data_IF_644148888411
#
_entry.id   IF_644148888411
#
_cell.length_a   1.000
_cell.length_b   1.000
_cell.length_c   1.000
_cell.angle_alpha   90.00
_cell.angle_beta   90.00
_cell.angle_gamma   90.00
#
_symmetry.space_group_name_H-M   'P 1'
#
loop_
_entity.id
_entity.type
_entity.pdbx_description
1 polymer ?
#
# COMPACT_ATOMS: atom_id res chain seq x y z
N UNK A 1 -32.60 19.91 3.75
CA UNK A 1 -33.14 18.82 2.32
C UNK A 1 -32.27 18.01 1.69
N UNK A 2 -31.08 18.34 1.66
CA UNK A 2 -30.16 17.00 1.74
C UNK A 2 -30.05 16.10 2.36
N UNK A 3 -30.28 16.09 3.70
CA UNK A 3 -30.19 14.41 4.56
C UNK A 3 -31.43 13.73 4.23
N UNK A 4 -32.30 14.07 3.16
CA UNK A 4 -33.42 13.58 3.63
C UNK A 4 -33.36 12.01 3.09
N UNK A 5 -32.73 12.04 1.71
CA UNK A 5 -31.91 10.75 1.00
C UNK A 5 -30.48 10.45 1.13
N UNK A 6 -29.57 11.15 1.94
CA UNK A 6 -28.55 10.72 2.45
C UNK A 6 -27.75 9.40 2.40
N UNK A 7 -28.75 8.87 2.77
CA UNK A 7 -28.18 7.09 3.01
C UNK A 7 -27.88 6.58 1.87
N UNK A 8 -28.53 6.50 0.50
CA UNK A 8 -27.84 6.63 -0.63
C UNK A 8 -27.10 7.48 -1.16
N UNK A 9 -27.18 8.57 -1.41
CA UNK A 9 -26.25 9.54 -1.36
C UNK A 9 -24.29 9.15 -1.32
N UNK A 10 -24.61 8.86 0.48
CA UNK A 10 -23.19 9.32 1.14
C UNK A 10 -22.54 8.34 0.84
N UNK A 11 -22.99 6.65 0.96
CA UNK A 11 -22.18 5.48 0.47
C UNK A 11 -21.77 5.57 -1.21
N UNK A 12 -22.56 5.87 -1.89
CA UNK A 12 -21.96 6.43 -3.57
C UNK A 12 -20.57 7.26 -3.72
N UNK A 13 -21.13 8.08 -2.96
CA UNK A 13 -20.11 9.20 -2.63
C UNK A 13 -18.64 8.46 -2.17
N UNK A 14 -18.55 8.04 -0.87
CA UNK A 14 -17.64 7.60 -0.52
C UNK A 14 -17.40 6.83 -1.00
N UNK A 15 -17.43 5.95 -1.80
CA UNK A 15 -16.65 4.59 -2.79
C UNK A 15 -16.10 5.75 -3.84
N UNK A 16 -16.53 6.12 -4.58
CA UNK A 16 -15.94 7.62 -5.50
C UNK A 16 -14.76 8.00 -5.09
N UNK A 17 -15.26 8.07 -3.76
CA UNK A 17 -13.98 9.68 -3.22
C UNK A 17 -13.17 8.56 -2.93
N UNK A 18 -13.78 7.72 -2.03
CA UNK A 18 -12.22 6.52 -1.67
C UNK A 18 -11.39 6.01 -2.79
N UNK A 19 -12.04 5.65 -3.73
CA UNK A 19 -11.50 5.20 -5.05
C UNK A 19 -9.97 6.58 -5.35
N UNK A 20 -10.77 7.62 -5.68
CA UNK A 20 -10.24 8.66 -6.11
C UNK A 20 -8.95 8.87 -5.18
N UNK A 21 -9.00 8.76 -4.23
CA UNK A 21 -8.02 9.11 -2.45
C UNK A 21 -7.23 7.59 -3.23
N UNK A 22 -7.46 6.37 -3.40
CA UNK A 22 -6.09 5.01 -3.93
C UNK A 22 -6.15 5.80 -5.41
N UNK A 23 -6.43 6.70 -6.07
CA UNK A 23 -5.70 7.37 -7.03
C UNK A 23 -4.44 8.25 -6.94
N UNK A 24 -4.89 8.95 -5.82
CA UNK A 24 -3.87 10.32 -5.20
C UNK A 24 -2.80 9.23 -4.88
N UNK A 25 -3.20 8.40 -3.74
CA UNK A 25 -2.06 7.48 -3.57
C UNK A 25 -1.22 6.82 -4.63
N UNK A 26 -1.29 6.45 -5.47
CA UNK A 26 -0.81 5.93 -6.33
C UNK A 26 -0.41 7.13 -7.08
N UNK A 27 -0.84 7.96 -7.69
CA UNK A 27 0.47 9.37 -7.76
C UNK A 27 1.17 9.72 -7.09
N UNK A 28 1.05 9.58 -5.72
CA UNK A 28 2.07 9.86 -4.48
C UNK A 28 3.28 8.71 -4.69
N UNK A 29 3.02 7.46 -4.56
CA UNK A 29 3.69 6.24 -5.22
C UNK A 29 4.26 6.54 -6.34
N UNK A 30 4.43 6.87 -7.22
CA UNK A 30 4.81 7.27 -8.71
C UNK A 30 5.83 8.32 -8.20
N UNK A 31 5.63 9.03 -7.56
CA UNK A 31 6.73 10.17 -6.97
C UNK A 31 7.73 9.62 -6.09
N UNK A 32 7.09 8.87 -5.29
CA UNK A 32 7.86 7.99 -4.57
C UNK A 32 9.55 7.28 -5.27
N UNK A 33 8.71 6.90 -6.29
CA UNK A 33 9.58 6.16 -7.57
C UNK A 33 10.42 6.44 -8.22
N UNK A 34 9.85 8.21 -8.35
CA UNK A 34 10.33 8.71 -9.21
C UNK A 34 10.36 8.94 -10.57
N UNK A 35 8.77 7.96 -10.93
CA UNK A 35 8.46 7.67 -12.01
C UNK A 35 7.58 8.90 -12.71
N UNK A 36 6.76 9.72 -11.60
CA UNK A 36 6.02 11.01 -11.68
C UNK A 36 6.43 11.83 -12.70
N UNK A 37 7.82 12.11 -12.70
CA UNK A 37 8.82 12.89 -13.17
C UNK A 37 10.10 12.91 -12.84
N UNK A 38 11.36 13.52 -13.76
CA UNK A 38 12.66 13.57 -13.39
C UNK A 38 13.27 14.29 -12.59
N UNK A 39 12.45 15.37 -12.00
CA UNK A 39 13.12 16.18 -10.79
C UNK A 39 12.47 15.52 -9.45
N UNK A 40 13.21 15.40 -8.85
CA UNK A 40 13.49 14.78 -7.66
C UNK A 40 12.50 15.75 -6.20
N UNK A 41 13.02 16.87 -6.70
CA UNK A 41 11.99 17.52 -5.68
C UNK A 41 10.34 17.84 -5.88
N UNK A 42 10.45 17.96 -7.30
CA UNK A 42 8.85 18.08 -8.18
C UNK A 42 8.27 16.60 -7.24
N UNK A 43 9.06 15.46 -7.51
CA UNK A 43 8.33 14.13 -6.68
C UNK A 43 7.70 14.53 -5.13
N UNK A 44 8.98 14.72 -4.54
CA UNK A 44 8.89 14.45 -2.94
C UNK A 44 8.11 16.07 -3.11
N UNK A 45 7.68 17.03 -3.16
CA UNK A 45 6.54 18.08 -3.30
C UNK A 45 5.27 17.68 -3.22
N UNK A 46 5.02 17.31 -4.40
CA UNK A 46 3.91 16.25 -5.18
C UNK A 46 3.24 15.23 -3.84
N UNK A 47 3.94 14.57 -4.23
CA UNK A 47 3.69 13.01 -3.45
C UNK A 47 3.64 13.68 -2.10
N UNK A 48 4.68 14.84 -1.21
CA UNK A 48 4.00 14.98 0.09
C UNK A 48 2.56 15.58 0.55
N UNK A 49 2.51 16.62 -0.42
CA UNK A 49 0.78 16.97 -0.93
C UNK A 49 -0.14 16.16 -0.94
N UNK A 50 -0.05 15.10 -1.91
CA UNK A 50 -1.28 14.30 -2.18
C UNK A 50 -0.77 12.68 -0.69
N UNK A 51 0.08 12.46 -0.52
CA UNK A 51 -0.21 11.61 0.95
C UNK A 51 -0.51 12.13 2.27
N UNK A 52 0.14 13.14 2.15
CA UNK A 52 -0.58 14.43 3.77
C UNK A 52 -1.95 14.26 3.46
N UNK A 53 -2.51 14.88 2.45
CA UNK A 53 -4.58 15.34 1.86
C UNK A 53 -4.80 13.70 2.30
N UNK A 54 -4.12 12.40 2.21
CA UNK A 54 -4.92 11.51 2.77
C UNK A 54 -4.14 10.26 3.66
N UNK A 55 -3.61 11.05 4.53
CA UNK A 55 -3.24 10.84 5.78
C UNK A 55 -2.34 9.57 5.85
N UNK A 56 -1.13 9.94 4.77
CA UNK A 56 -0.13 8.80 4.90
C UNK A 56 1.45 9.80 5.16
N UNK A 57 1.74 9.78 5.86
CA UNK A 57 3.41 10.04 6.07
C UNK A 57 4.25 9.84 5.08
N UNK A 58 4.28 10.42 3.81
CA UNK A 58 5.08 10.32 2.42
C UNK A 58 6.05 10.06 2.72
N UNK A 59 7.16 10.81 3.04
CA UNK A 59 8.83 10.54 3.23
C UNK A 59 9.04 9.21 3.81
N UNK A 60 8.46 8.92 5.18
CA UNK A 60 8.89 7.70 5.28
C UNK A 60 8.15 6.34 4.69
N UNK A 61 6.54 6.84 4.19
CA UNK A 61 6.24 5.36 3.52
C UNK A 61 7.26 5.33 2.39
N UNK A 62 7.33 5.98 1.60
CA UNK A 62 8.77 6.29 0.72
C UNK A 62 9.70 5.12 0.89
N UNK A 63 10.37 5.58 1.98
CA UNK A 63 11.45 4.46 2.49
C UNK A 63 11.36 2.90 2.40
N UNK A 64 9.89 3.24 3.47
CA UNK A 64 9.82 1.91 3.82
C UNK A 64 8.76 1.01 2.58
N UNK A 65 8.67 1.63 1.52
CA UNK A 65 8.27 0.98 -0.08
C UNK A 65 8.92 0.79 -0.40
N UNK A 66 10.02 1.45 -0.90
CA UNK A 66 11.63 1.70 -1.50
C UNK A 66 12.34 -0.08 -0.79
N UNK A 67 12.50 -0.01 0.33
CA UNK A 67 13.02 -1.42 1.15
C UNK A 67 11.95 -2.39 1.19
N UNK A 68 10.71 -2.48 0.66
CA UNK A 68 9.80 -3.41 0.17
C UNK A 68 10.87 -3.90 -1.28
N UNK A 69 10.13 -3.16 -1.93
CA UNK A 69 10.66 -3.37 -3.55
C UNK A 69 12.00 -3.85 -3.98
N UNK A 70 12.92 -3.03 -2.85
CA UNK A 70 14.64 -3.98 -2.81
C UNK A 70 14.72 -5.31 -2.46
N UNK A 71 13.55 -5.93 -1.70
CA UNK A 71 13.76 -7.09 -0.51
C UNK A 71 12.37 -8.27 -1.20
N UNK A 72 11.26 -7.76 -2.26
CA UNK A 72 10.07 -8.54 -2.69
C UNK A 72 10.61 -9.87 -2.53
N UNK A 73 9.54 -10.29 -1.61
CA UNK A 73 9.36 -11.85 -1.31
C UNK A 73 10.58 -12.68 -0.63
N UNK A 74 11.83 -12.21 -0.09
CA UNK A 74 12.79 -12.01 0.54
C UNK A 74 11.86 -12.43 2.24
N UNK A 75 12.13 -13.75 2.27
CA UNK A 75 11.97 -14.01 3.91
C UNK A 75 12.50 -12.94 4.66
N UNK A 76 13.97 -13.16 4.93
CA UNK A 76 14.64 -12.01 6.07
C UNK A 76 14.50 -11.12 5.89
N UNK A 77 14.18 -10.61 4.39
CA UNK A 77 14.55 -8.67 4.25
C UNK A 77 12.81 -8.12 4.04
N UNK A 78 11.56 -8.97 3.50
CA UNK A 78 10.68 -8.16 3.36
C UNK A 78 10.00 -7.64 4.67
N UNK A 79 9.40 -6.68 4.54
CA UNK A 79 8.46 -6.35 5.60
C UNK A 79 6.84 -6.36 5.71
N UNK A 80 6.45 -6.69 4.41
CA UNK A 80 5.13 -6.76 4.40
C UNK A 80 4.30 -8.15 4.15
N UNK A 81 3.42 -8.20 4.84
CA UNK A 81 2.89 -9.82 5.00
C UNK A 81 3.80 -11.23 4.44
N UNK A 82 4.88 -11.01 5.04
CA UNK A 82 5.79 -12.29 4.80
C UNK A 82 5.66 -13.28 5.98
N UNK A 83 6.51 -14.20 5.51
CA UNK A 83 6.06 -15.56 6.71
C UNK A 83 7.60 -15.44 7.62
N UNK A 84 7.08 -15.98 8.67
CA UNK A 84 8.35 -15.29 9.89
C UNK A 84 8.87 -17.29 9.98
N UNK A 85 9.95 -17.50 10.11
CA UNK A 85 10.98 -18.64 10.68
C UNK A 85 10.60 -18.18 12.20
N UNK A 86 10.27 -19.63 12.45
CA UNK A 86 9.93 -20.48 13.69
C UNK A 86 8.81 -20.40 14.04
N UNK A 87 7.81 -20.86 15.31
CA UNK A 87 6.86 -20.30 15.70
C UNK A 87 5.88 -19.29 15.95
N UNK A 88 5.41 -18.86 14.87
CA UNK A 88 4.52 -17.70 15.56
C UNK A 88 3.13 -17.73 16.01
N UNK A 89 3.12 -17.65 17.35
CA UNK A 89 2.05 -17.95 18.38
C UNK A 89 0.44 -17.40 17.42
N UNK A 90 -0.29 -17.30 18.46
CA UNK A 90 -2.03 -17.59 17.55
C UNK A 90 -2.02 -16.11 16.99
N UNK A 91 -2.98 -15.77 16.27
CA UNK A 91 -3.39 -14.27 15.50
C UNK A 91 -3.50 -13.60 15.81
N UNK A 92 -2.83 -12.50 15.67
CA UNK A 92 -2.53 -11.30 16.82
C UNK A 92 -3.71 -10.33 16.40
N UNK A 93 -3.55 -9.37 17.51
CA UNK A 93 -4.85 -8.49 17.43
C UNK A 93 -4.69 -7.55 16.26
N UNK A 94 -3.61 -7.35 15.37
CA UNK A 94 -3.12 -6.71 14.32
C UNK A 94 -3.90 -7.58 13.22
N UNK A 95 -3.48 -8.80 12.90
CA UNK A 95 -4.11 -9.91 12.37
C UNK A 95 -5.51 -10.01 12.15
N UNK A 96 -6.33 -9.47 13.17
CA UNK A 96 -7.45 -9.68 13.53
C UNK A 96 -8.14 -8.33 12.55
N UNK A 97 -7.56 -6.81 13.06
CA UNK A 97 -7.94 -5.82 12.37
C UNK A 97 -7.42 -5.98 11.35
N UNK A 98 -6.37 -6.77 10.18
CA UNK A 98 -6.19 -6.62 8.99
C UNK A 98 -7.41 -7.18 8.16
N UNK A 99 -7.90 -8.16 8.92
CA UNK A 99 -9.79 -9.19 8.07
C UNK A 99 -10.83 -8.19 8.43
N UNK A 100 -10.82 -8.20 9.60
CA UNK A 100 -12.41 -7.40 9.94
C UNK A 100 -12.30 -5.74 9.72
N UNK A 101 -11.00 -5.09 9.85
CA UNK A 101 -11.07 -3.53 9.85
C UNK A 101 -9.79 -3.09 8.84
N UNK A 102 -9.60 -3.51 7.50
CA UNK A 102 -8.50 -3.65 7.19
C UNK A 102 -8.18 -1.98 6.67
N UNK A 103 -8.79 -1.00 6.94
CA UNK A 103 -8.82 0.32 7.20
C UNK A 103 -8.38 0.91 8.38
N UNK A 104 -8.70 -0.13 9.67
CA UNK A 104 -8.01 0.54 10.76
C UNK A 104 -6.45 -0.13 10.62
N UNK A 105 -6.53 -1.38 10.02
CA UNK A 105 -4.90 -2.07 9.80
C UNK A 105 -4.33 -1.21 9.43
N UNK A 106 -4.76 -0.49 8.11
CA UNK A 106 -3.46 0.37 7.31
C UNK A 106 -3.15 1.66 8.36
N UNK A 107 -4.19 2.14 9.41
CA UNK A 107 -3.61 3.09 10.24
C UNK A 107 -2.33 2.17 11.00
N UNK A 108 -3.12 1.20 11.54
CA UNK A 108 -2.05 0.94 12.82
C UNK A 108 -0.72 0.11 12.29
N UNK A 109 -0.49 -0.35 10.99
CA UNK A 109 0.33 -0.47 10.30
C UNK A 109 1.78 0.53 10.02
N UNK A 110 1.14 1.85 9.50
CA UNK A 110 1.61 3.10 9.50
C UNK A 110 2.31 3.43 11.35
N UNK A 111 1.57 3.57 12.57
CA UNK A 111 1.98 3.50 13.30
C UNK A 111 3.17 2.49 14.11
N UNK A 112 3.15 1.15 14.05
CA UNK A 112 3.46 0.27 14.51
C UNK A 112 4.05 -0.79 13.50
N UNK A 113 4.08 -0.78 12.66
CA UNK A 113 4.39 -1.93 11.31
C UNK A 113 4.10 -2.97 11.45
N UNK A 114 4.55 -4.00 10.56
CA UNK A 114 3.98 -5.44 11.13
C UNK A 114 5.40 -6.21 11.25
N UNK A 115 4.62 -7.22 12.64
CA UNK A 115 5.92 -7.67 13.16
C UNK A 115 6.66 -9.20 12.45
N UNK A 116 7.83 -9.29 12.08
CA UNK A 116 9.03 -9.28 13.52
C UNK A 116 9.87 -7.31 12.98
N UNK A 117 9.20 -7.06 12.21
CA UNK A 117 10.17 -5.62 11.11
C UNK A 117 9.35 -4.23 11.17
N UNK A 118 8.26 -4.48 12.71
CA UNK A 118 7.89 -3.30 13.26
C UNK A 118 8.74 -1.58 12.57
N UNK A 119 7.74 -0.81 11.88
CA UNK A 119 8.96 0.95 11.57
C UNK A 119 7.30 1.67 12.23
N UNK A 120 7.47 2.98 12.75
CA UNK A 120 6.88 3.81 12.84
C UNK A 120 6.75 4.89 12.13
N UNK A 121 6.27 4.95 11.31
CA UNK A 121 6.26 6.04 9.90
C UNK A 121 6.24 7.90 10.63
N UNK A 122 6.00 7.30 11.55
CA UNK A 122 5.66 8.73 12.28
C UNK A 122 6.82 9.48 13.64
N UNK A 123 7.50 8.59 13.31
CA UNK A 123 8.61 8.43 14.46
C UNK A 123 10.06 8.57 13.24
N UNK A 124 10.81 10.13 12.95
CA UNK A 124 12.06 10.11 12.18
C UNK A 124 13.16 9.67 12.65
N UNK A 125 13.04 9.38 13.87
CA UNK A 125 14.46 8.45 14.45
C UNK A 125 14.50 6.87 14.27
N UNK A 126 13.62 6.69 13.54
CA UNK A 126 13.40 5.25 13.52
C UNK A 126 14.96 4.77 12.60
N UNK A 127 15.81 3.95 12.72
CA UNK A 127 16.89 3.54 12.11
C UNK A 127 16.87 3.74 11.04
N UNK A 128 15.64 3.00 10.21
CA UNK A 128 15.61 3.41 8.41
C UNK A 128 16.04 5.10 7.69
N UNK A 129 15.38 5.97 9.00
CA UNK A 129 15.47 7.13 8.27
C UNK A 129 16.25 7.68 9.23
N UNK A 130 16.70 7.86 10.35
CA UNK A 130 17.13 8.98 11.52
C UNK A 130 18.71 9.20 10.73
N UNK A 131 19.51 8.67 9.85
CA UNK A 131 20.93 9.46 9.53
C UNK A 131 20.64 9.88 8.13
N UNK A 132 19.73 9.77 6.83
CA UNK A 132 20.13 10.26 5.76
C UNK A 132 19.05 11.17 5.40
N UNK A 133 18.13 10.18 6.49
CA UNK A 133 16.67 10.86 5.78
C UNK A 133 16.01 11.29 7.07
N UNK A 134 16.73 11.49 7.82
CA UNK A 134 15.54 12.69 9.21
C UNK A 134 14.83 13.84 8.87
N UNK A 135 15.53 14.52 8.25
CA UNK A 135 15.18 16.05 7.82
C UNK A 135 13.79 16.11 6.78
N UNK A 136 13.93 15.29 5.95
CA UNK A 136 12.74 14.75 4.79
C UNK A 136 11.69 14.29 5.59
N UNK A 137 12.09 12.89 6.44
CA UNK A 137 10.89 12.67 7.07
C UNK A 137 10.33 13.54 8.18
N UNK A 138 10.75 14.61 8.47
CA UNK A 138 10.34 15.21 9.69
C UNK A 138 9.99 16.18 9.03
N UNK A 139 10.09 17.35 7.72
CA UNK A 139 9.70 17.70 6.87
C UNK A 139 8.48 17.27 6.15
N UNK A 140 8.22 16.12 6.25
CA UNK A 140 6.92 15.52 5.50
C UNK A 140 6.27 15.30 7.02
N UNK A 141 6.43 15.22 8.21
CA UNK A 141 5.18 15.09 9.04
C UNK A 141 4.92 16.37 9.50
N UNK A 142 5.77 17.56 9.28
CA UNK A 142 5.24 18.85 9.82
C UNK A 142 4.35 19.28 8.99
N UNK A 143 3.99 18.78 7.67
CA UNK A 143 2.97 18.77 7.05
C UNK A 143 1.78 18.63 7.58
N UNK A 144 1.73 17.44 8.17
CA UNK A 144 0.30 17.43 9.45
C UNK A 144 -0.32 18.32 9.83
N UNK A 145 0.24 18.94 10.81
CA UNK A 145 0.54 20.36 11.60
C UNK A 145 -0.60 20.85 10.21
N UNK A 146 -0.30 21.22 9.29
CA UNK A 146 -0.77 22.11 8.18
C UNK A 146 -2.38 21.55 8.15
N UNK A 147 -1.87 19.99 7.60
CA UNK A 147 -3.38 18.91 7.44
C UNK A 147 -4.47 19.13 8.38
N UNK A 148 -3.91 19.10 10.27
CA UNK A 148 -4.61 18.76 11.05
C UNK A 148 -5.52 20.39 11.60
N UNK A 149 -4.56 21.48 11.16
CA UNK A 149 -4.68 22.98 11.00
C UNK A 149 -6.32 22.64 10.24
N UNK A 150 -6.10 22.88 8.92
CA UNK A 150 -7.16 22.88 7.77
C UNK A 150 -8.53 22.20 7.95
N UNK A 151 -8.37 20.39 8.85
CA UNK A 151 -9.47 19.95 8.89
C UNK A 151 -10.09 20.55 10.37
N UNK A 152 -9.44 21.22 11.46
CA UNK A 152 -9.69 21.50 12.63
C UNK A 152 -10.72 22.93 11.90
N UNK A 153 -10.13 23.66 10.95
CA UNK A 153 -10.96 24.94 10.51
C UNK A 153 -11.78 24.41 9.86
N UNK A 154 -12.14 22.92 9.27
CA UNK A 154 -13.33 22.42 8.23
C UNK A 154 -14.37 22.37 9.74
N UNK A 155 -13.66 21.54 10.03
CA UNK A 155 -14.89 21.08 11.51
C UNK A 155 -15.65 22.25 12.26
N UNK A 156 -14.97 23.41 12.59
CA UNK A 156 -15.39 24.22 13.26
C UNK A 156 -16.03 25.31 12.18
N UNK A 157 -16.01 25.03 10.98
CA UNK A 157 -16.76 26.15 10.04
C UNK A 157 -17.91 25.72 9.36
N UNK A 158 -17.77 24.19 8.99
CA UNK A 158 -18.84 23.44 8.11
C UNK A 158 -19.39 22.19 8.87
N UNK A 159 -18.79 22.24 10.24
CA UNK A 159 -18.97 20.58 10.95
C UNK A 159 -18.31 19.39 11.25
N UNK A 160 -18.30 18.68 12.37
CA UNK A 160 -17.33 17.35 13.07
C UNK A 160 -17.86 16.65 11.81
N UNK A 161 -19.33 16.69 11.77
CA UNK A 161 -19.74 15.56 11.03
C UNK A 161 -19.46 15.47 9.52
N UNK A 162 -19.54 16.90 9.31
CA UNK A 162 -19.24 16.98 7.56
C UNK A 162 -17.68 16.38 7.28
N UNK A 163 -17.24 17.14 8.02
CA UNK A 163 -15.42 16.20 8.31
C UNK A 163 -15.93 14.74 7.74
N UNK A 164 -15.73 13.96 9.17
CA UNK A 164 -16.29 12.48 9.11
C UNK A 164 -16.54 12.48 7.24
N UNK A 165 -17.84 12.85 7.08
CA UNK A 165 -18.80 12.15 6.05
C UNK A 165 -17.68 12.61 5.24
N UNK A 166 -17.46 13.52 4.69
CA UNK A 166 -16.94 14.24 3.30
C UNK A 166 -15.40 13.76 3.24
N UNK A 167 -14.14 14.16 4.31
CA UNK A 167 -12.98 13.76 4.51
C UNK A 167 -12.92 12.08 4.90
N UNK A 168 -13.21 11.59 6.23
CA UNK A 168 -12.65 10.99 6.80
C UNK A 168 -13.13 9.61 6.73
N UNK A 169 -14.30 9.74 5.97
CA UNK A 169 -14.69 7.66 5.60
C UNK A 169 -14.18 7.39 4.43
N UNK A 170 -13.96 8.60 3.22
CA UNK A 170 -13.32 8.52 2.09
C UNK A 170 -12.05 7.87 2.07
N UNK A 171 -11.42 8.48 2.96
CA UNK A 171 -10.01 8.06 3.64
C UNK A 171 -9.71 6.80 3.92
N UNK A 172 -10.78 6.71 4.94
CA UNK A 172 -10.88 5.02 5.26
C UNK A 172 -10.95 4.32 4.56
N UNK A 173 -11.87 4.56 3.39
CA UNK A 173 -12.04 3.43 2.45
C UNK A 173 -10.64 3.01 1.42
N UNK A 174 -10.25 4.47 1.45
CA UNK A 174 -9.12 4.30 0.70
C UNK A 174 -7.66 3.75 1.15
N UNK A 175 -7.63 3.53 2.91
CA UNK A 175 -7.05 2.83 3.53
C UNK A 175 -7.48 1.40 3.49
N UNK A 176 -9.19 0.97 3.12
CA UNK A 176 -9.28 -0.39 3.07
C UNK A 176 -8.71 -0.78 1.59
N UNK A 177 -8.38 0.01 0.91
CA UNK A 177 -8.11 -0.36 -0.98
C UNK A 177 -6.72 -0.54 -0.67
N UNK A 178 -6.05 -0.05 0.05
CA UNK A 178 -4.41 -0.06 0.07
C UNK A 178 -4.13 -1.57 0.78
N UNK A 179 -4.42 -1.70 2.04
CA UNK A 179 -4.44 -3.08 2.36
C UNK A 179 -4.58 -4.60 1.28
N UNK A 180 -6.07 -4.55 1.18
CA UNK A 180 -6.84 -5.29 0.04
C UNK A 180 -5.66 -5.57 -1.45
N UNK A 181 -5.47 -4.23 -1.99
CA UNK A 181 -4.50 -4.59 -2.93
C UNK A 181 -2.84 -5.31 -2.82
N UNK A 182 -2.91 -4.63 -1.86
CA UNK A 182 -1.18 -5.08 -1.07
C UNK A 182 -0.88 -6.39 -1.20
N UNK A 183 -1.96 -6.61 -0.04
CA UNK A 183 -2.22 -8.40 -0.03
C UNK A 183 -2.34 -9.07 -1.07
N UNK A 184 -3.31 -8.85 -2.14
CA UNK A 184 -3.54 -9.62 -2.98
C UNK A 184 -2.48 -9.48 -4.31
N UNK A 185 -1.45 -8.30 -4.24
CA UNK A 185 -0.16 -8.33 -5.22
C UNK A 185 1.16 -9.28 -4.59
N UNK A 186 0.57 -9.55 -3.34
CA UNK A 186 1.84 -10.32 -2.64
C UNK A 186 1.86 -11.62 -2.05
N UNK A 187 0.46 -11.89 -1.66
CA UNK A 187 0.28 -13.14 -1.86
C UNK A 187 -0.18 -14.29 -2.64
N UNK A 188 0.03 -15.37 -2.84
CA UNK A 188 -0.51 -16.10 -3.68
C UNK A 188 -0.29 -17.41 -3.49
N UNK A 189 -0.73 -18.67 -3.07
CA UNK A 189 -0.20 -19.82 -2.98
C UNK A 189 0.93 -20.42 -4.27
N UNK A 190 1.20 -19.93 -5.07
CA UNK A 190 2.20 -20.50 -5.86
C UNK A 190 3.11 -19.33 -6.10
N UNK A 191 2.85 -18.30 -5.66
CA UNK A 191 4.04 -17.18 -5.39
C UNK A 191 5.08 -17.31 -4.30
N UNK A 192 6.23 -17.84 -4.94
CA UNK A 192 7.52 -18.71 -3.77
C UNK A 192 8.14 -17.05 -2.98
N UNK A 193 8.51 -17.80 -1.98
CA UNK A 193 9.59 -16.72 -0.82
C UNK A 193 10.65 -17.52 -0.81
N UNK A 194 12.02 -16.43 -0.94
CA UNK A 194 12.93 -17.16 -0.70
C UNK A 194 13.95 -16.88 0.41
N UNK A 195 14.54 -17.52 0.87
CA UNK A 195 15.69 -17.39 2.19
C UNK A 195 16.90 -16.27 1.40
N UNK A 196 17.68 -15.86 1.40
CA UNK A 196 18.57 -15.32 1.35
C UNK A 196 19.67 -15.98 0.59
N UNK A 197 20.27 -17.06 0.64
CA UNK A 197 20.72 -17.93 -0.36
C UNK A 197 19.89 -18.04 -1.69
N UNK A 198 19.02 -18.46 -2.05
CA UNK A 198 18.18 -18.86 -2.98
C UNK A 198 17.60 -17.44 -3.97
N UNK A 199 17.41 -16.27 -2.80
CA UNK A 199 17.06 -15.04 -3.05
C UNK A 199 17.97 -14.01 -4.39
N UNK A 200 17.21 -13.34 -5.47
CA UNK A 200 17.82 -12.50 -6.10
C UNK A 200 16.73 -11.79 -6.78
N UNK A 201 17.12 -10.15 -6.50
CA UNK A 201 16.38 -9.09 -6.97
C UNK A 201 15.30 -9.37 -8.26
N UNK A 202 15.68 -10.14 -9.20
CA UNK A 202 14.79 -10.84 -10.48
C UNK A 202 13.95 -11.60 -9.89
N UNK A 203 13.76 -12.40 -9.15
CA UNK A 203 13.15 -13.41 -8.43
C UNK A 203 12.30 -13.13 -7.71
N UNK A 204 12.87 -12.26 -6.64
CA UNK A 204 11.62 -11.64 -5.62
C UNK A 204 10.89 -10.68 -6.60
N UNK A 205 10.96 -9.67 -7.16
CA UNK A 205 10.45 -8.89 -7.65
C UNK A 205 9.44 -9.26 -8.89
N UNK A 206 9.58 -10.81 -9.32
CA UNK A 206 8.81 -11.58 -10.32
C UNK A 206 7.60 -12.12 -9.54
N UNK A 207 8.07 -12.33 -8.21
CA UNK A 207 7.13 -12.92 -7.27
C UNK A 207 5.42 -12.02 -6.68
N UNK A 208 5.39 -11.80 -7.79
CA UNK A 208 4.01 -10.75 -7.46
C UNK A 208 2.86 -11.14 -8.44
N UNK A 209 2.10 -11.12 -8.06
CA UNK A 209 0.58 -11.34 -9.12
C UNK A 209 0.27 -9.95 -9.78
N UNK A 210 -0.49 -10.08 -10.79
CA UNK A 210 -1.16 -9.16 -11.55
C UNK A 210 -2.83 -9.08 -10.84
N UNK A 211 -3.53 -8.11 -11.28
CA UNK A 211 -4.94 -8.36 -10.44
C UNK A 211 -5.57 -7.48 -11.26
N UNK A 212 -6.62 -7.63 -12.16
CA UNK A 212 -7.55 -6.94 -12.58
C UNK A 212 -8.76 -6.07 -11.27
N UNK A 213 -9.06 -4.55 -11.60
CA UNK A 213 -10.02 -4.02 -10.41
C UNK A 213 -11.37 -3.60 -10.77
N UNK A 214 -11.48 -4.46 -12.01
CA UNK A 214 -13.15 -4.15 -12.40
C UNK A 214 -13.39 -2.93 -13.07
N UNK A 215 -14.37 -1.94 -12.87
CA UNK A 215 -14.14 -1.35 -13.34
C UNK A 215 -13.50 0.61 -12.34
N UNK A 216 -13.38 0.04 -11.65
CA UNK A 216 -11.88 1.05 -11.22
C UNK A 216 -10.42 0.61 -11.43
N UNK A 217 -10.13 0.12 -12.40
CA UNK A 217 -8.86 -0.13 -12.16
C UNK A 217 -7.98 0.29 -13.17
N UNK A 218 -8.54 1.52 -14.21
CA UNK A 218 -8.00 2.38 -14.67
C UNK A 218 -8.06 4.06 -13.76
N UNK A 219 -8.85 3.94 -12.77
CA UNK A 219 -8.94 4.96 -11.89
C UNK A 219 -8.31 5.00 -11.32
N UNK A 220 -8.31 3.83 -10.51
CA UNK A 220 -6.51 3.65 -9.57
C UNK A 220 -5.07 3.57 -10.52
N UNK A 221 -5.64 4.10 -11.49
CA UNK A 221 -4.00 4.16 -12.55
C UNK A 221 -3.18 2.71 -13.06
N UNK A 222 -4.29 1.77 -12.40
CA UNK A 222 -4.03 0.47 -13.29
C UNK A 222 -2.72 -0.73 -13.13
N UNK A 223 -2.77 0.21 -11.14
CA UNK A 223 -1.76 -0.63 -10.32
C UNK A 223 -1.75 -2.31 -10.16
N UNK A 224 -3.18 -2.43 -10.82
CA UNK A 224 -3.07 -3.85 -10.78
C UNK A 224 -2.03 -4.81 -11.72
N UNK A 225 -1.22 -4.05 -12.40
CA UNK A 225 -0.42 -4.26 -13.72
C UNK A 225 1.35 -4.43 -12.57
N UNK A 226 1.47 -5.32 -11.71
CA UNK A 226 2.13 -5.16 -10.42
C UNK A 226 3.53 -6.12 -10.68
N UNK A 227 3.66 -7.07 -11.73
CA UNK A 227 4.77 -7.73 -11.74
C UNK A 227 5.61 -6.56 -12.55
N UNK A 228 5.25 -6.20 -13.38
CA UNK A 228 6.11 -5.12 -14.09
C UNK A 228 6.55 -3.48 -13.32
N UNK A 229 5.53 -2.99 -12.34
CA UNK A 229 5.88 -2.35 -11.89
C UNK A 229 7.11 -2.91 -10.16
N UNK A 230 6.83 -4.13 -10.10
CA UNK A 230 8.33 -4.47 -9.34
C UNK A 230 9.40 -4.29 -9.79
N UNK A 231 9.53 -4.98 -11.13
CA UNK A 231 10.51 -5.31 -11.64
C UNK A 231 11.37 -3.54 -12.72
N UNK A 232 10.19 -2.73 -13.08
CA UNK A 232 11.02 -1.36 -12.99
C UNK A 232 9.98 -0.60 -12.42
N UNK A 233 9.96 -0.45 -11.26
CA UNK A 233 9.59 0.54 -10.56
C UNK A 233 9.70 1.95 -11.09
N UNK A 234 10.19 2.69 -12.11
CA UNK A 234 10.59 4.14 -12.59
C UNK A 234 9.60 4.03 -13.81
N UNK A 235 9.09 2.73 -14.76
CA UNK A 235 7.67 2.83 -15.68
C UNK A 235 6.32 3.64 -14.81
N UNK A 236 6.12 4.68 -15.30
CA UNK A 236 5.02 5.56 -15.04
C UNK A 236 3.99 4.87 -15.02
N UNK A 237 2.59 4.78 -14.17
CA UNK A 237 1.44 4.36 -13.96
C UNK A 237 0.86 3.93 -15.32
N UNK A 238 1.19 5.21 -16.23
CA UNK A 238 0.30 5.66 -17.91
C UNK A 238 0.71 4.88 -18.65
N UNK A 239 2.17 4.09 -18.56
CA UNK A 239 2.48 2.91 -19.04
C UNK A 239 2.77 1.56 -18.73
N UNK A 240 2.58 1.34 -17.96
CA UNK A 240 2.22 0.24 -16.99
C UNK A 240 2.06 -0.83 -17.54
N UNK A 241 0.55 -0.32 -18.62
CA UNK A 241 -0.33 -1.25 -19.30
C UNK A 241 0.65 -1.92 -20.30
N UNK A 242 0.61 -1.40 -21.12
CA UNK A 242 1.60 -1.00 -22.45
C UNK A 242 2.74 -2.06 -22.20
N UNK A 243 3.63 -1.36 -21.19
CA UNK A 243 5.04 -2.42 -20.54
C UNK A 243 4.95 -3.97 -20.34
N UNK A 244 3.62 -4.21 -19.36
CA UNK A 244 3.04 -5.48 -19.07
C UNK A 244 2.62 -6.26 -20.55
N UNK A 245 2.02 -5.74 -21.11
CA UNK A 245 2.01 -6.55 -22.17
C UNK A 245 2.79 -7.17 -23.10
N UNK A 246 3.89 -6.32 -23.41
CA UNK A 246 5.28 -6.91 -23.75
C UNK A 246 6.13 -7.68 -23.20
N UNK A 247 6.20 -8.08 -21.91
CA UNK A 247 6.39 -8.59 -20.81
C UNK A 247 5.75 -9.51 -21.71
N UNK A 248 4.97 -9.84 -21.23
CA UNK A 248 3.79 -10.96 -21.54
C UNK A 248 3.77 -11.57 -22.81
N UNK A 249 4.39 -10.81 -24.03
CA UNK A 249 4.71 -11.17 -24.92
C UNK A 249 6.01 -12.14 -25.03
N UNK A 250 6.81 -11.63 -24.55
CA UNK A 250 8.36 -12.06 -24.27
C UNK A 250 8.69 -13.27 -23.40
N UNK A 251 7.60 -13.33 -22.75
CA UNK A 251 7.88 -13.99 -20.82
C UNK A 251 6.59 -14.41 -20.72
N UNK A 252 6.22 -15.44 -21.63
CA UNK A 252 4.74 -15.92 -20.84
C UNK A 252 4.21 -17.20 -19.94
N UNK A 253 6.21 -17.70 -19.75
CA UNK A 253 6.15 -18.56 -18.66
C UNK A 253 6.35 -18.04 -17.58
N UNK A 254 6.83 -16.64 -17.25
CA UNK A 254 7.00 -15.60 -15.94
C UNK A 254 5.37 -15.44 -15.55
N UNK A 255 4.50 -15.02 -16.09
CA UNK A 255 3.46 -14.59 -15.83
C UNK A 255 2.91 -15.31 -14.98
N UNK A 256 2.12 -14.31 -13.88
CA UNK A 256 1.29 -14.49 -12.79
C UNK A 256 0.09 -13.29 -12.78
N UNK A 257 -1.30 -13.79 -13.11
CA UNK A 257 -2.15 -13.54 -13.28
C UNK A 257 -2.89 -13.97 -12.21
N UNK A 258 -4.18 -13.75 -11.25
CA UNK A 258 -4.91 -14.15 -10.38
C UNK A 258 -6.51 -13.39 -10.93
N UNK A 259 -7.24 -13.63 -11.66
CA UNK A 259 -8.75 -13.01 -12.11
C UNK A 259 -10.01 -13.23 -10.85
N UNK A 260 -9.76 -13.98 -9.42
CA UNK A 260 -10.37 -14.42 -9.14
C UNK A 260 -11.44 -13.07 -7.96
N UNK A 261 -12.44 -12.96 -8.06
CA UNK A 261 -13.07 -11.99 -7.56
C UNK A 261 -12.50 -11.37 -6.00
N UNK A 262 -12.49 -9.63 -6.11
CA UNK A 262 -11.18 -8.97 -5.20
C UNK A 262 -11.71 -9.57 -3.87
N UNK A 263 -12.74 -10.01 -3.18
CA UNK A 263 -13.10 -10.34 -2.45
C UNK A 263 -13.04 -11.66 -1.16
N UNK A 264 -13.33 -12.61 -2.04
CA UNK A 264 -12.85 -13.99 -2.19
C UNK A 264 -11.57 -14.39 -2.02
N UNK A 265 -10.90 -13.66 -2.99
CA UNK A 265 -9.27 -13.92 -2.66
C UNK A 265 -8.86 -13.40 -1.85
N UNK A 266 -9.33 -12.09 -1.25
CA UNK A 266 -8.88 -11.25 -0.03
C UNK A 266 -8.99 -12.28 1.12
N UNK A 267 -10.24 -13.02 1.13
CA UNK A 267 -10.42 -14.45 2.52
C UNK A 267 -9.92 -15.38 2.40
N UNK A 268 -9.61 -15.63 1.07
CA UNK A 268 -8.69 -16.98 1.16
C UNK A 268 -7.60 -16.68 0.98
N UNK A 269 -6.83 -15.58 0.99
CA UNK A 269 -5.45 -15.23 0.66
C UNK A 269 -5.36 -14.68 2.10
N UNK A 270 -6.09 -13.88 3.07
CA UNK A 270 -5.68 -14.42 4.33
C UNK A 270 -5.87 -15.34 5.32
N UNK A 271 -6.91 -15.89 5.15
CA UNK A 271 -6.38 -17.84 5.54
C UNK A 271 -5.17 -18.15 5.73
N UNK A 272 -4.98 -18.29 4.11
CA UNK A 272 -3.65 -18.71 3.85
C UNK A 272 -2.40 -18.09 4.23
N UNK A 273 -2.63 -16.72 4.49
CA UNK A 273 -1.58 -15.99 5.00
C UNK A 273 -1.59 -16.49 6.44
N UNK A 274 -2.86 -16.61 7.45
CA UNK A 274 -2.42 -17.07 8.79
C UNK A 274 -2.41 -18.22 8.87
N UNK A 275 -2.58 -19.20 7.84
CA UNK A 275 -1.86 -20.13 8.10
C UNK A 275 -0.47 -21.29 7.83
N UNK A 276 -0.16 -19.86 6.95
CA UNK A 276 1.62 -20.44 6.64
C UNK A 276 2.25 -19.46 7.09
N UNK A 277 1.82 -18.33 7.72
CA UNK A 277 3.44 -17.62 8.49
C UNK A 277 4.06 -17.90 9.48
N UNK A 278 3.76 -19.22 9.63
CA UNK A 278 5.15 -20.26 10.59
C UNK A 278 6.01 -21.18 9.68
N UNK A 279 7.29 -20.88 9.37
CA UNK A 279 8.13 -21.98 8.24
C UNK A 279 9.06 -21.77 8.89
N UNK A 280 9.54 -22.99 8.80
CA UNK A 280 10.62 -23.92 9.45
C UNK A 280 12.42 -23.19 9.26
N UNK A 281 12.98 -23.27 10.40
CA UNK A 281 14.44 -22.57 10.38
C UNK A 281 15.30 -22.53 8.93
N UNK A 282 14.91 -23.73 8.53
CA UNK A 282 15.93 -24.10 7.50
C UNK A 282 15.48 -23.75 6.11
N UNK A 283 14.21 -23.12 6.05
CA UNK A 283 13.37 -22.69 4.50
C UNK A 283 14.56 -22.01 4.19
N UNK A 284 14.49 -22.28 2.84
CA UNK A 284 15.62 -21.71 1.42
C UNK A 284 15.04 -21.10 0.41
#
# INVERSE_FOLDING_TARGET
KLFKYGYLFFPIYWYIQGTLYTAFFILGHDCGHSSFSSYPLLNDTVGTILHTWILVPYYAWKLTHNHHHKNTNNIDKDAVFCPQRGIVDEPSYQNYLLYWFPGISWFYYLMFGYRPRGINHFNPFEPLFYNKHFIGASLSLATYLGMFYLMYIYAISVGFISLITYHLIPVFIFACYIVIITMLHHTEIDVPWYGDSEWNNVKGQLSTVDRHYGHVHSIIHSIGTHQIHHLFTKVPHYHLEEATEQFRKVYPDLVRINNEPILVSFSRMFKTFINQRSISQDTR
#
